data_IF_736835018458
#
_entry.id   IF_736835018458
#
_cell.length_a   1.000
_cell.length_b   1.000
_cell.length_c   1.000
_cell.angle_alpha   90.00
_cell.angle_beta   90.00
_cell.angle_gamma   90.00
#
_symmetry.space_group_name_H-M   'P 1'
#
loop_
_entity.id
_entity.type
_entity.pdbx_description
1 polymer ?
#
# COMPACT_ATOMS: atom_id res chain seq x y z
N UNK A 1 11.78 -11.26 11.22
CA UNK A 1 12.49 -10.56 9.48
C UNK A 1 11.16 -10.38 8.83
N UNK A 2 10.54 -8.50 8.85
CA UNK A 2 9.25 -8.53 7.79
C UNK A 2 10.16 -8.20 6.77
N UNK A 3 8.74 -8.10 5.29
CA UNK A 3 8.93 -7.77 4.33
C UNK A 3 7.83 -6.83 3.74
N UNK A 4 8.26 -5.59 2.90
CA UNK A 4 7.70 -4.59 2.72
C UNK A 4 7.51 -4.08 1.05
N UNK A 5 6.60 -4.74 0.02
CA UNK A 5 7.05 -4.17 -0.71
C UNK A 5 6.97 -2.76 -1.12
N UNK A 6 7.88 -2.31 -1.42
CA UNK A 6 8.52 -1.10 -2.28
C UNK A 6 8.45 -0.20 -1.05
N UNK A 7 9.51 -0.62 0.02
CA UNK A 7 10.02 0.20 1.03
C UNK A 7 10.44 1.41 0.73
N UNK A 8 10.95 1.97 -0.40
CA UNK A 8 11.42 3.06 -1.24
C UNK A 8 10.26 3.74 -1.70
N UNK A 9 8.95 3.65 -1.24
CA UNK A 9 7.38 4.23 -1.91
C UNK A 9 7.48 4.85 -0.37
N UNK A 10 6.20 5.46 -1.21
CA UNK A 10 5.43 6.37 -0.16
C UNK A 10 5.14 6.07 1.26
N UNK A 11 3.90 4.79 0.82
CA UNK A 11 3.65 4.44 2.43
C UNK A 11 4.46 3.18 2.40
N UNK A 12 4.87 2.70 2.23
CA UNK A 12 6.19 1.65 2.35
C UNK A 12 7.31 1.85 3.16
N UNK A 13 7.49 3.31 2.89
CA UNK A 13 9.01 3.84 3.43
C UNK A 13 8.60 3.78 5.47
N UNK A 14 7.27 4.34 5.19
CA UNK A 14 6.96 4.85 6.63
C UNK A 14 7.03 3.26 7.92
N UNK A 15 6.55 2.46 7.10
CA UNK A 15 6.28 0.88 7.57
C UNK A 15 7.71 0.73 7.87
N UNK A 16 8.88 0.82 6.80
CA UNK A 16 9.77 0.11 6.98
C UNK A 16 10.99 0.95 7.90
N UNK A 17 10.27 2.09 7.84
CA UNK A 17 11.15 3.55 9.45
C UNK A 17 10.58 2.81 10.34
N UNK A 18 9.24 2.71 10.69
CA UNK A 18 8.77 2.78 11.90
C UNK A 18 9.55 0.84 12.60
N UNK A 19 9.31 -0.26 11.30
CA UNK A 19 10.13 -1.59 11.74
C UNK A 19 11.50 -1.19 12.04
N UNK A 20 12.03 -0.79 11.58
CA UNK A 20 13.72 -0.53 11.58
C UNK A 20 13.84 0.22 13.24
N UNK A 21 12.92 1.43 13.29
CA UNK A 21 12.95 2.33 14.59
C UNK A 21 12.60 0.57 16.17
N UNK A 22 12.04 0.17 15.61
CA UNK A 22 11.73 -1.40 16.42
C UNK A 22 12.76 -2.11 16.83
N UNK A 23 13.40 -2.10 16.06
CA UNK A 23 14.86 -3.09 15.64
C UNK A 23 14.59 -4.36 14.66
N UNK A 24 13.41 -4.22 14.32
CA UNK A 24 12.82 -5.25 13.34
C UNK A 24 13.68 -5.63 11.98
N UNK A 25 14.76 -6.63 11.91
CA UNK A 25 14.84 -6.70 10.50
C UNK A 25 14.20 -6.53 9.14
N UNK A 26 14.81 -5.99 8.08
CA UNK A 26 13.73 -5.28 7.03
C UNK A 26 14.07 -5.88 5.94
N UNK A 27 13.53 -6.33 4.94
CA UNK A 27 13.63 -6.69 3.34
C UNK A 27 12.58 -6.16 2.52
N UNK A 28 13.05 -5.23 1.66
CA UNK A 28 11.91 -4.39 0.58
C UNK A 28 11.97 -5.38 -0.91
N UNK A 29 11.04 -5.91 -1.03
CA UNK A 29 10.80 -6.06 -2.47
C UNK A 29 10.31 -5.01 -3.65
N UNK A 30 11.27 -4.79 -4.56
CA UNK A 30 11.07 -3.40 -5.09
C UNK A 30 11.88 -3.18 -6.45
N UNK A 31 11.24 -3.12 -7.92
CA UNK A 31 12.47 -2.95 -9.08
C UNK A 31 11.98 -1.33 -9.10
N UNK A 32 12.44 -0.88 -7.86
CA UNK A 32 12.76 0.81 -8.56
C UNK A 32 14.47 1.20 -8.09
N UNK A 33 14.69 0.54 -9.17
CA UNK A 33 16.46 0.50 -9.45
C UNK A 33 17.07 1.95 -9.37
N UNK A 34 18.04 2.20 -8.85
CA UNK A 34 18.89 3.39 -9.00
C UNK A 34 17.65 4.69 -7.94
N UNK A 35 16.64 4.22 -6.92
CA UNK A 35 16.42 5.32 -6.01
C UNK A 35 17.24 5.29 -4.69
N UNK A 36 17.35 6.39 -4.40
CA UNK A 36 17.79 6.58 -3.08
C UNK A 36 17.31 6.42 -2.37
N UNK A 37 18.24 5.64 -1.43
CA UNK A 37 18.24 4.75 -0.05
C UNK A 37 17.49 5.80 0.90
N UNK A 38 16.71 5.44 1.67
CA UNK A 38 16.26 6.51 2.79
C UNK A 38 16.59 5.93 4.08
N UNK A 39 17.63 4.73 3.94
CA UNK A 39 17.61 3.49 5.14
C UNK A 39 19.39 3.70 5.35
N UNK A 40 20.08 4.27 4.70
CA UNK A 40 21.45 4.15 4.54
C UNK A 40 22.16 2.77 4.94
N UNK A 41 21.43 1.44 4.08
CA UNK A 41 21.81 -0.06 3.95
C UNK A 41 21.12 -0.77 4.89
N UNK A 42 19.92 0.37 5.76
CA UNK A 42 19.60 -1.15 6.25
C UNK A 42 18.65 -1.88 6.27
N UNK A 43 17.92 -1.39 5.10
CA UNK A 43 16.71 -2.45 4.29
C UNK A 43 17.46 -3.59 3.55
N UNK A 44 17.83 -4.77 3.66
CA UNK A 44 17.85 -5.68 2.07
C UNK A 44 16.71 -5.17 1.51
N UNK A 45 17.67 -5.06 0.33
CA UNK A 45 16.87 -5.10 -1.26
C UNK A 45 16.82 -6.46 -2.28
N UNK A 46 15.61 -6.79 -2.68
CA UNK A 46 15.52 -7.77 -3.42
C UNK A 46 14.92 -7.18 -4.73
N UNK A 47 14.51 -7.72 -5.68
CA UNK A 47 13.64 -7.90 -7.42
C UNK A 47 12.25 -8.21 -6.78
N UNK A 48 11.02 -7.32 -6.95
CA UNK A 48 9.99 -7.69 -6.86
C UNK A 48 9.61 -7.98 -8.56
N UNK A 49 10.05 -9.52 -9.22
CA UNK A 49 9.77 -10.29 -10.42
C UNK A 49 8.19 -11.05 -10.12
N UNK A 50 7.50 -10.91 -11.14
CA UNK A 50 6.15 -12.08 -10.87
C UNK A 50 6.37 -12.39 -11.96
N UNK A 51 7.48 -12.61 -12.82
CA UNK A 51 7.64 -13.81 -14.13
C UNK A 51 8.83 -14.54 -13.32
N UNK A 52 9.55 -14.67 -12.21
CA UNK A 52 10.05 -15.47 -11.38
C UNK A 52 9.76 -15.94 -10.35
N UNK A 53 9.17 -17.00 -10.37
CA UNK A 53 8.41 -17.65 -9.27
C UNK A 53 9.03 -17.83 -7.77
N UNK A 54 10.25 -18.77 -8.79
CA UNK A 54 10.89 -19.18 -7.32
C UNK A 54 12.11 -18.14 -6.78
N UNK A 55 12.58 -17.31 -7.37
CA UNK A 55 12.99 -16.08 -7.03
C UNK A 55 11.82 -15.70 -6.09
N UNK A 56 10.57 -14.86 -6.45
CA UNK A 56 10.22 -14.47 -5.40
C UNK A 56 9.65 -15.26 -4.20
N UNK A 57 9.86 -16.67 -4.11
CA UNK A 57 9.33 -16.94 -2.99
C UNK A 57 10.75 -17.21 -2.37
N UNK A 58 11.59 -17.55 -3.07
CA UNK A 58 13.04 -17.47 -1.94
C UNK A 58 13.20 -15.84 -1.95
N UNK A 59 12.84 -14.61 -2.21
CA UNK A 59 12.87 -13.52 -1.66
C UNK A 59 11.86 -13.22 -0.48
N UNK A 60 11.13 -14.29 -0.04
CA UNK A 60 10.05 -14.07 1.10
C UNK A 60 10.59 -15.36 2.25
N UNK A 61 11.65 -15.73 1.93
CA UNK A 61 11.70 -16.85 2.92
C UNK A 61 12.24 -16.34 4.11
N UNK A 62 11.63 -17.13 5.34
CA UNK A 62 12.24 -16.00 6.36
C UNK A 62 11.39 -15.52 6.93
N UNK A 63 10.39 -14.58 6.03
CA UNK A 63 9.69 -13.55 6.64
C UNK A 63 8.64 -13.94 7.33
N UNK A 64 8.75 -13.14 8.49
CA UNK A 64 7.04 -13.65 9.48
C UNK A 64 6.07 -12.46 8.80
N UNK A 65 6.02 -11.30 8.74
CA UNK A 65 4.91 -10.72 7.87
C UNK A 65 5.33 -10.16 6.33
N UNK A 66 4.81 -9.95 5.90
CA UNK A 66 4.45 -9.32 4.31
C UNK A 66 3.63 -8.05 4.07
N UNK A 67 3.98 -6.83 4.46
CA UNK A 67 3.19 -5.96 4.06
C UNK A 67 3.09 -5.18 2.58
N UNK A 68 2.30 -5.59 2.03
CA UNK A 68 1.89 -5.63 0.92
C UNK A 68 1.43 -3.67 0.30
N UNK A 69 2.53 -3.09 -0.27
CA UNK A 69 1.81 -1.71 -0.53
C UNK A 69 1.73 -1.71 -2.32
N UNK A 70 2.17 -2.86 -2.65
CA UNK A 70 2.44 -2.88 -3.95
C UNK A 70 0.97 -2.59 -4.73
N UNK A 71 1.26 -1.84 -5.75
CA UNK A 71 -0.23 -1.32 -6.70
C UNK A 71 0.11 -0.53 -7.67
N UNK A 72 -0.79 -0.24 -8.57
CA UNK A 72 -0.99 0.23 -9.54
C UNK A 72 -1.86 1.47 -9.76
N UNK A 73 -0.98 2.70 -9.65
CA UNK A 73 -1.84 4.02 -9.16
C UNK A 73 -2.91 4.41 -10.51
N UNK A 74 -2.56 4.31 -11.76
CA UNK A 74 -3.15 5.20 -12.92
C UNK A 74 -3.07 3.47 -14.61
N UNK A 75 -3.87 3.11 -14.57
CA UNK A 75 -3.97 2.68 -16.24
C UNK A 75 -2.90 3.86 -17.42
N UNK A 76 -1.84 3.04 -17.87
CA UNK A 76 -1.20 3.38 -18.87
C UNK A 76 -0.70 1.54 -19.46
N UNK A 77 -1.21 1.84 -20.16
CA UNK A 77 -0.86 0.62 -21.26
C UNK A 77 0.59 0.35 -21.94
N UNK A 78 0.86 1.33 -22.57
CA UNK A 78 2.32 1.78 -23.03
C UNK A 78 3.12 1.31 -22.50
N UNK A 79 3.07 1.33 -21.03
CA UNK A 79 3.96 1.39 -19.52
C UNK A 79 4.05 -0.49 -18.90
N UNK A 80 2.47 -0.98 -19.70
CA UNK A 80 2.11 -2.31 -18.68
C UNK A 80 1.68 -2.45 -17.43
N UNK A 81 1.43 -0.89 -17.17
CA UNK A 81 0.73 -0.59 -15.40
C UNK A 81 -0.69 -0.36 -15.81
N UNK A 82 -1.51 -1.76 -15.78
CA UNK A 82 -2.97 -1.62 -15.80
C UNK A 82 -3.49 -2.49 -14.31
N UNK A 83 -4.03 -2.20 -13.87
CA UNK A 83 -5.30 -2.54 -12.64
C UNK A 83 -5.61 -4.24 -12.16
N UNK A 84 -6.05 -4.71 -14.24
CA UNK A 84 -6.00 -5.94 -13.94
C UNK A 84 -4.62 -6.69 -13.24
N UNK A 85 -4.12 -6.39 -14.51
CA UNK A 85 -2.32 -6.86 -13.94
C UNK A 85 -1.79 -6.94 -12.57
N UNK A 86 -2.40 -5.70 -12.17
CA UNK A 86 -2.11 -5.52 -10.35
C UNK A 86 -2.44 -6.41 -9.49
N UNK A 87 -3.94 -7.01 -10.31
CA UNK A 87 -4.32 -7.51 -9.42
C UNK A 87 -3.90 -9.09 -9.27
N UNK A 88 -3.49 -9.49 -10.78
CA UNK A 88 -2.84 -10.61 -11.16
C UNK A 88 -1.80 -10.37 -10.26
N UNK A 89 -0.74 -9.85 -9.92
CA UNK A 89 0.49 -9.62 -9.21
C UNK A 89 0.30 -9.89 -7.57
N UNK A 90 -0.71 -8.84 -7.61
CA UNK A 90 -0.90 -9.65 -5.76
C UNK A 90 -1.48 -10.63 -5.68
N UNK A 91 -2.07 -11.63 -6.70
CA UNK A 91 -2.90 -13.14 -6.46
C UNK A 91 -1.19 -13.84 -6.86
N UNK A 92 -0.32 -13.60 -7.48
CA UNK A 92 1.33 -14.49 -7.62
C UNK A 92 1.75 -13.90 -6.12
N UNK A 93 1.97 -12.64 -5.53
CA UNK A 93 2.50 -12.49 -3.88
C UNK A 93 2.07 -12.94 -3.21
N UNK A 94 0.49 -13.64 -2.77
CA UNK A 94 0.18 -13.85 -1.78
C UNK A 94 0.27 -15.57 -1.78
N UNK A 95 0.37 -16.44 -3.05
CA UNK A 95 0.38 -17.45 -3.43
C UNK A 95 2.27 -17.80 -2.80
N UNK A 96 3.17 -16.93 -3.52
CA UNK A 96 4.53 -16.79 -3.31
C UNK A 96 4.88 -16.68 -1.65
N UNK A 97 3.80 -15.50 -1.04
CA UNK A 97 4.35 -15.92 0.35
C UNK A 97 3.87 -16.75 1.45
N UNK A 98 2.58 -17.36 0.98
CA UNK A 98 2.29 -19.08 1.60
C UNK A 98 3.09 -19.88 1.35
N UNK A 99 3.45 -19.91 0.49
CA UNK A 99 4.75 -21.04 -0.21
C UNK A 99 5.96 -21.13 0.47
N UNK A 100 6.32 -19.35 0.92
CA UNK A 100 7.73 -19.54 1.23
C UNK A 100 7.42 -19.52 3.28
N UNK A 101 5.72 -19.98 3.12
CA UNK A 101 6.05 -19.80 5.37
C UNK A 101 5.65 -18.51 5.59
N UNK A 102 5.11 -17.28 5.37
CA UNK A 102 4.78 -16.34 5.97
C UNK A 102 3.94 -16.37 6.68
N UNK A 103 3.71 -15.87 7.86
CA UNK A 103 3.09 -16.01 8.50
C UNK A 103 2.00 -15.29 8.15
N UNK A 104 1.91 -14.26 8.21
CA UNK A 104 0.81 -13.23 7.70
C UNK A 104 0.68 -12.08 6.77
N UNK A 105 0.14 -11.73 6.33
CA UNK A 105 -0.31 -10.57 4.90
C UNK A 105 -0.78 -9.26 5.35
N UNK A 106 -0.09 -8.39 5.53
CA UNK A 106 -1.02 -6.86 5.83
C UNK A 106 -1.27 -6.25 4.11
N UNK A 107 -1.85 -6.48 4.23
CA UNK A 107 -2.52 -5.59 2.60
C UNK A 107 -3.10 -4.28 2.48
N UNK A 108 -2.65 -3.66 2.05
CA UNK A 108 -3.01 -2.12 1.49
C UNK A 108 -4.31 -1.90 0.10
N UNK A 109 -5.22 -1.57 0.92
CA UNK A 109 -6.56 -1.56 0.11
C UNK A 109 -6.59 -0.19 0.07
N UNK A 110 -7.86 0.30 0.20
CA UNK A 110 -8.56 1.93 -0.07
C UNK A 110 -9.89 1.82 0.85
N UNK A 111 -10.33 2.80 1.27
CA UNK A 111 -11.78 2.70 2.26
C UNK A 111 -12.79 2.49 1.31
N UNK A 112 -13.75 2.24 1.59
CA UNK A 112 -14.66 1.63 0.80
C UNK A 112 -14.86 1.39 -0.80
N UNK A 113 -14.23 0.16 -1.01
CA UNK A 113 -14.02 0.15 -2.39
C UNK A 113 -15.34 -0.62 -3.46
N UNK A 114 -16.01 -1.16 -2.12
CA UNK A 114 -17.29 -1.42 -3.28
C UNK A 114 -18.57 -0.57 -3.23
N UNK A 115 -18.61 0.82 -2.78
CA UNK A 115 -18.72 1.94 -3.76
C UNK A 115 -18.79 2.53 -4.90
N UNK A 116 -17.79 2.77 -5.39
CA UNK A 116 -17.10 2.77 -6.92
C UNK A 116 -17.17 1.78 -7.73
N UNK A 117 -17.96 0.73 -8.19
CA UNK A 117 -17.77 -0.39 -9.07
C UNK A 117 -17.56 0.04 -10.54
N UNK A 118 -17.62 1.35 -10.64
CA UNK A 118 -17.40 1.67 -12.03
C UNK A 118 -16.44 2.18 -12.14
N UNK A 119 -15.64 2.01 -11.39
CA UNK A 119 -13.28 2.35 -11.52
C UNK A 119 -13.13 0.97 -11.38
N UNK A 120 -12.36 1.07 -12.38
CA UNK A 120 -11.19 -0.20 -12.52
C UNK A 120 -10.43 -0.33 -10.89
N UNK A 121 -10.18 0.71 -10.40
CA UNK A 121 -9.19 0.65 -9.46
C UNK A 121 -9.43 0.11 -8.37
N UNK A 122 -10.93 0.70 -7.90
CA UNK A 122 -11.52 0.07 -6.90
C UNK A 122 -12.28 -1.32 -6.94
N UNK A 123 -12.59 -1.88 -8.35
CA UNK A 123 -12.77 -3.29 -8.49
C UNK A 123 -11.55 -4.27 -8.38
N UNK A 124 -10.69 -3.33 -8.94
CA UNK A 124 -9.17 -4.28 -8.83
C UNK A 124 -9.20 -4.54 -7.13
N UNK A 125 -9.17 -3.58 -6.37
CA UNK A 125 -8.60 -3.40 -4.95
C UNK A 125 -9.79 -4.77 -4.27
N UNK A 126 -11.30 -4.30 -4.39
CA UNK A 126 -12.33 -5.33 -4.38
C UNK A 126 -11.95 -7.27 -4.52
N UNK A 127 -10.96 -7.29 -5.54
CA UNK A 127 -10.71 -8.42 -6.48
C UNK A 127 -9.33 -8.94 -5.58
N UNK A 128 -8.47 -8.02 -5.15
CA UNK A 128 -7.50 -8.28 -4.19
C UNK A 128 -7.51 -8.98 -3.06
N UNK A 129 -8.58 -8.08 -2.16
CA UNK A 129 -9.41 -8.54 -1.21
C UNK A 129 -9.82 -9.90 -1.27
N UNK A 130 -10.61 -9.91 -1.97
CA UNK A 130 -11.34 -11.34 -2.30
C UNK A 130 -10.42 -12.42 -2.25
N UNK A 131 -9.36 -12.04 -2.85
CA UNK A 131 -8.28 -13.33 -2.96
C UNK A 131 -7.87 -13.51 -2.09
N UNK A 132 -6.97 -12.16 -1.14
CA UNK A 132 -6.42 -12.56 -0.18
C UNK A 132 -7.08 -13.71 1.14
N UNK A 133 -8.43 -13.31 0.78
CA UNK A 133 -9.17 -13.88 1.73
C UNK A 133 -9.54 -15.55 1.83
N UNK A 134 -9.12 -15.66 0.94
CA UNK A 134 -9.63 -17.34 0.31
C UNK A 134 -8.70 -17.92 -0.10
N UNK A 135 -7.14 -17.02 -0.27
CA UNK A 135 -6.19 -18.03 -0.55
C UNK A 135 -5.52 -18.54 0.96
N UNK A 136 -5.97 -18.38 2.15
CA UNK A 136 -5.87 -19.58 3.60
C UNK A 136 -4.29 -19.55 3.92
N UNK A 137 -3.66 -18.06 3.88
CA UNK A 137 -2.99 -17.44 4.75
C UNK A 137 -3.57 -16.45 5.91
N UNK A 138 -2.99 -16.35 6.54
CA UNK A 138 -3.39 -15.14 7.80
C UNK A 138 -3.56 -13.70 7.32
N UNK A 139 -4.31 -12.55 7.60
CA UNK A 139 -3.98 -11.61 6.68
C UNK A 139 -4.74 -10.60 7.73
N UNK A 140 -4.25 -9.17 7.42
CA UNK A 140 -5.25 -7.97 7.59
C UNK A 140 -5.09 -6.88 6.43
N UNK A 141 -6.08 -6.64 6.32
CA UNK A 141 -6.93 -5.63 4.99
C UNK A 141 -6.96 -4.34 5.22
N UNK A 142 -5.88 -3.79 5.74
CA UNK A 142 -6.08 -2.22 5.59
C UNK A 142 -6.42 -1.42 4.98
N UNK A 143 -7.57 -0.34 5.12
CA UNK A 143 -8.31 0.65 4.46
C UNK A 143 -8.30 2.10 4.47
N UNK A 144 -7.06 2.47 4.33
CA UNK A 144 -7.11 3.89 4.64
C UNK A 144 -8.20 4.69 3.68
N UNK A 145 -8.47 6.29 3.96
CA UNK A 145 -8.69 7.14 3.44
C UNK A 145 -7.60 7.68 2.56
N UNK A 146 -7.87 8.87 2.51
CA UNK A 146 -6.99 10.17 2.23
C UNK A 146 -6.03 10.04 3.10
N UNK A 147 -4.59 9.79 1.91
CA UNK A 147 -3.32 9.75 2.78
C UNK A 147 -3.00 11.39 2.22
N UNK A 148 -2.04 11.62 3.69
CA UNK A 148 -1.07 12.78 3.62
C UNK A 148 -0.21 12.43 4.60
N UNK A 149 1.05 13.66 4.36
CA UNK A 149 1.81 13.72 4.98
C UNK A 149 3.54 13.25 4.48
N UNK A 150 4.49 13.08 4.94
CA UNK A 150 5.85 12.73 4.29
C UNK A 150 6.02 13.54 3.11
N UNK A 151 5.71 14.75 2.69
CA UNK A 151 6.13 15.25 1.25
C UNK A 151 6.37 14.42 0.37
N UNK A 152 5.59 13.57 0.39
CA UNK A 152 5.70 12.34 -1.13
C UNK A 152 4.74 12.31 -1.70
N UNK A 153 3.64 12.68 -1.36
CA UNK A 153 1.99 12.81 -1.50
C UNK A 153 1.77 13.25 -2.92
N UNK A 154 1.56 12.48 -4.04
CA UNK A 154 0.88 13.26 -5.21
C UNK A 154 0.12 13.86 -4.94
N UNK A 155 -1.09 13.75 -4.74
CA UNK A 155 -2.82 13.91 -4.94
C UNK A 155 -2.93 15.00 -3.86
N UNK A 156 -2.26 14.86 -2.38
CA UNK A 156 -2.37 16.10 -1.53
C UNK A 156 -1.72 17.71 -2.06
N UNK A 157 -0.51 17.00 -2.80
CA UNK A 157 0.86 18.19 -2.68
C UNK A 157 0.16 18.75 -4.06
N UNK A 158 0.09 17.85 -5.12
CA UNK A 158 -1.00 18.34 -6.18
C UNK A 158 -2.06 19.56 -5.76
N UNK A 159 -2.81 19.20 -5.01
CA UNK A 159 -3.74 20.20 -4.96
C UNK A 159 -3.58 21.09 -4.27
N UNK A 160 -2.60 20.99 -3.14
CA UNK A 160 -2.23 21.81 -2.50
C UNK A 160 -0.66 22.92 -3.29
N UNK A 161 -0.64 22.57 -4.48
CA UNK A 161 0.33 23.26 -5.38
C UNK A 161 -0.50 23.85 -6.43
N UNK A 162 -1.59 23.43 -6.59
CA UNK A 162 -2.50 24.45 -7.45
C UNK A 162 -3.95 25.49 -6.83
N UNK A 163 -3.58 24.83 -5.06
CA UNK A 163 -4.08 26.19 -4.66
C UNK A 163 -3.20 27.31 -4.07
N UNK A 164 -1.70 26.98 -4.60
CA UNK A 164 -1.26 28.16 -3.82
C UNK A 164 -0.60 28.96 -5.46
N UNK A 165 -0.97 28.36 -6.86
CA UNK A 165 -0.32 28.94 -7.36
C UNK A 165 -1.00 29.38 -8.97
N UNK A 166 -2.60 29.09 -8.86
CA UNK A 166 -3.76 28.77 -9.79
C UNK A 166 -4.57 30.25 -9.14
N UNK A 167 -5.22 31.04 -9.53
CA UNK A 167 -6.19 31.70 -8.97
C UNK A 167 -7.82 31.46 -9.02
N UNK A 168 -7.61 30.19 -9.54
CA UNK A 168 -9.25 29.80 -9.52
C UNK A 168 -8.50 27.81 -9.76
N UNK A 169 -9.31 27.29 -8.69
CA UNK A 169 -9.43 25.81 -8.28
C UNK A 169 -10.52 25.38 -8.92
N UNK A 170 -10.94 24.27 -8.97
CA UNK A 170 -12.28 23.50 -9.52
C UNK A 170 -12.31 22.50 -8.74
N UNK A 171 -13.80 22.74 -8.05
CA UNK A 171 -14.48 21.63 -7.25
C UNK A 171 -15.19 21.12 -7.96
N UNK A 172 -15.00 19.53 -8.00
CA UNK A 172 -16.07 18.33 -8.26
C UNK A 172 -16.82 18.19 -7.90
N UNK A 173 -18.30 18.96 -8.75
CA UNK A 173 -19.60 19.00 -8.10
C UNK A 173 -19.79 20.25 -6.83
N UNK A 174 -20.64 20.30 -6.19
CA UNK A 174 -20.58 21.04 -5.14
C UNK A 174 -19.45 21.32 -3.88
N UNK A 175 -18.47 20.19 -4.41
CA UNK A 175 -17.60 20.57 -2.99
C UNK A 175 -18.81 19.68 -1.53
N UNK A 176 -19.57 19.55 -1.64
CA UNK A 176 -20.41 19.18 -0.17
C UNK A 176 -19.64 17.58 0.36
N UNK A 177 -19.04 16.68 -0.45
CA UNK A 177 -18.70 15.45 0.00
C UNK A 177 -17.65 15.23 1.01
N UNK A 178 -17.79 14.91 2.04
CA UNK A 178 -16.80 14.74 3.25
C UNK A 178 -15.84 13.75 2.80
N UNK A 179 -14.43 14.16 3.27
CA UNK A 179 -13.31 13.82 3.33
C UNK A 179 -12.75 13.43 4.93
N UNK A 180 -12.46 12.54 4.80
CA UNK A 180 -11.56 12.15 6.49
C UNK A 180 -10.21 11.42 5.86
N UNK A 181 -9.09 12.49 5.94
CA UNK A 181 -7.81 12.60 5.83
C UNK A 181 -6.72 11.95 6.96
N UNK A 182 -6.06 10.77 6.36
CA UNK A 182 -5.19 10.22 7.39
C UNK A 182 -3.74 10.11 7.44
N UNK A 183 -3.18 10.55 8.62
CA UNK A 183 -1.39 10.48 8.22
C UNK A 183 -0.85 8.92 7.79
N UNK A 184 -0.11 9.27 6.56
CA UNK A 184 0.42 8.00 5.78
C UNK A 184 1.40 7.44 7.80
N UNK A 185 1.96 8.17 8.79
CA UNK A 185 2.74 7.43 9.34
C UNK A 185 1.62 6.93 10.26
N UNK A 186 0.39 6.83 10.64
CA UNK A 186 -0.26 6.49 11.46
C UNK A 186 -1.08 5.11 10.84
N UNK A 187 -0.97 5.12 9.35
CA UNK A 187 -1.32 4.37 8.73
C UNK A 187 -0.23 3.26 8.72
N UNK A 188 0.82 3.00 8.93
CA UNK A 188 1.90 2.88 8.76
C UNK A 188 2.05 1.86 10.74
N UNK A 189 1.88 2.85 11.30
CA UNK A 189 1.68 2.23 12.63
C UNK A 189 0.33 1.08 12.91
N UNK A 190 -0.42 1.24 12.57
CA UNK A 190 -1.80 0.38 12.96
C UNK A 190 -1.52 -0.73 11.80
N UNK A 191 -0.72 -0.30 10.74
CA UNK A 191 -0.09 -1.89 10.05
C UNK A 191 0.41 -2.67 10.51
N UNK A 192 1.65 -2.07 11.74
CA UNK A 192 2.27 -3.17 12.18
C UNK A 192 1.57 -3.29 13.38
N UNK A 193 1.28 -3.05 13.97
CA UNK A 193 -0.04 -3.11 15.01
C UNK A 193 -0.68 -4.39 14.31
N UNK A 194 -1.35 -4.46 13.45
CA UNK A 194 -2.11 -5.45 12.64
C UNK A 194 -1.03 -6.56 12.15
N UNK A 195 -0.04 -6.07 11.59
CA UNK A 195 1.04 -7.54 11.62
C UNK A 195 1.43 -8.37 12.97
N UNK A 196 1.72 -7.83 13.85
CA UNK A 196 1.51 -8.56 14.84
C UNK A 196 0.49 -9.07 15.33
N UNK A 197 -0.62 -8.89 15.05
CA UNK A 197 -1.94 -9.73 15.70
C UNK A 197 -1.92 -10.87 14.69
N UNK A 198 -3.14 -12.10 15.28
CA UNK A 198 -3.38 -13.19 14.47
C UNK A 198 -4.59 -13.73 14.38
N UNK A 199 -5.49 -12.62 14.14
CA UNK A 199 -6.91 -12.26 13.62
C UNK A 199 -6.88 -12.42 12.27
N UNK A 200 -7.96 -12.70 11.65
CA UNK A 200 -7.75 -12.38 10.50
C UNK A 200 -9.13 -11.06 10.48
N UNK A 201 -8.96 -9.87 9.55
CA UNK A 201 -9.65 -8.32 10.11
C UNK A 201 -9.54 -7.63 8.61
N UNK A 202 -10.63 -6.45 8.09
CA UNK A 202 -10.23 -6.04 8.11
C UNK A 202 -10.53 -4.53 8.45
N UNK A 203 -9.88 -3.50 8.40
CA UNK A 203 -9.64 -2.23 9.18
C UNK A 203 -9.23 -0.93 8.42
N UNK A 204 -10.58 -0.56 8.56
CA UNK A 204 -10.72 0.69 7.90
C UNK A 204 -9.51 1.66 8.79
N UNK A 205 -8.78 2.70 7.89
CA UNK A 205 -7.84 3.70 8.92
C UNK A 205 -7.90 5.06 8.49
N UNK A 206 -8.90 5.63 9.35
CA UNK A 206 -9.34 7.27 8.80
C UNK A 206 -8.45 8.13 10.34
N UNK A 207 -8.59 9.65 9.38
CA UNK A 207 -8.08 10.33 10.28
C UNK A 207 -8.83 10.73 11.34
N UNK A 208 -8.87 11.55 12.60
CA UNK A 208 -10.01 12.02 13.72
C UNK A 208 -10.59 12.71 12.67
N UNK A 209 -10.53 13.74 12.33
CA UNK A 209 -11.03 14.93 11.54
C UNK A 209 -11.65 14.74 10.12
N UNK A 210 -13.20 15.47 10.34
CA UNK A 210 -13.95 15.29 9.03
C UNK A 210 -14.17 16.58 8.54
N UNK A 211 -13.71 16.84 7.15
CA UNK A 211 -13.68 17.93 6.46
C UNK A 211 -14.86 17.76 5.00
N UNK A 212 -15.69 18.68 5.11
CA UNK A 212 -15.89 18.94 3.52
C UNK A 212 -14.81 20.00 2.33
N UNK A 213 -14.83 18.82 1.18
CA UNK A 213 -14.22 19.08 0.11
C UNK A 213 -13.83 20.96 -0.10
N UNK A 214 -14.70 21.65 0.27
CA UNK A 214 -14.72 22.60 0.09
C UNK A 214 -14.26 23.78 0.75
N UNK A 215 -14.34 23.45 2.13
CA UNK A 215 -13.53 23.97 2.94
C UNK A 215 -12.28 24.35 2.95
#
# INVERSE_FOLDING_TARGET
>A
MHVVTGAFGYSGRWIAHQLLEQGVKVRTLTNAVGRDDPFDGKVEVHSLDFQDREALVESLRGADVLYNTYWVRYNNQSKNFEHDLAVKNCKILFEAAKEAGVRRIVHFSVANPEKAPGWTYFVGKVASEKYLRECGISYAIVRPTVLFGGGRNILVNNIAWMLRTMPVFGVFGFGNYLIQPVHVRDVARVSIELGAGNEDVTQDVTGTETYRYKD
#
